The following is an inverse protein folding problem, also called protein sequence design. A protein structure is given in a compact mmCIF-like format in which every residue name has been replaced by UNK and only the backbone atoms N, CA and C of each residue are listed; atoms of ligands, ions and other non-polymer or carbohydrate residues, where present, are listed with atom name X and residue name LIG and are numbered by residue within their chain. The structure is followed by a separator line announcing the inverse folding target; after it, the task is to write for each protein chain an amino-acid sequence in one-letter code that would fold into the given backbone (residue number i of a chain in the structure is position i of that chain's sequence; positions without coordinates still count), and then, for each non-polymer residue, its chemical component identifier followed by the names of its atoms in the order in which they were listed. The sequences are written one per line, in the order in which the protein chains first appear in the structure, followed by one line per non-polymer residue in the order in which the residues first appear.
data_IF_478571602353
#
_entry.id   IF_478571602353
#
_cell.length_a   1.000
_cell.length_b   1.000
_cell.length_c   1.000
_cell.angle_alpha   90.00
_cell.angle_beta   90.00
_cell.angle_gamma   90.00
#
_symmetry.space_group_name_H-M   'P 1'
#
loop_
_entity.id
_entity.type
_entity.pdbx_description
1 polymer ?
#
# COMPACT_ATOMS: atom_id res chain seq x y z
N UNK A 1 -32.52 18.44 -0.53
CA UNK A 1 -31.29 18.19 0.43
C UNK A 1 -30.05 17.87 -0.26
N UNK A 2 -28.98 17.82 -0.30
CA UNK A 2 -27.62 17.60 -0.95
C UNK A 2 -27.24 16.35 -0.22
N UNK A 3 -26.72 15.21 -0.96
CA UNK A 3 -26.80 13.82 -0.52
C UNK A 3 -25.65 14.48 1.00
N UNK A 4 -25.50 13.68 1.97
CA UNK A 4 -24.71 14.07 3.06
C UNK A 4 -23.25 13.25 2.66
N UNK A 5 -22.15 14.05 2.60
CA UNK A 5 -20.88 13.11 1.98
C UNK A 5 -20.46 12.63 3.33
N UNK A 6 -20.34 11.30 2.59
CA UNK A 6 -19.44 10.06 3.29
C UNK A 6 -18.36 10.63 4.03
N UNK A 7 -18.08 10.28 5.38
CA UNK A 7 -16.45 10.50 5.56
C UNK A 7 -15.88 10.40 4.99
N UNK A 8 -14.79 10.86 4.94
CA UNK A 8 -13.50 10.21 4.11
C UNK A 8 -12.85 9.46 5.23
N UNK A 9 -12.27 7.66 4.78
CA UNK A 9 -11.28 7.22 5.68
C UNK A 9 -9.73 7.95 5.69
N UNK A 10 -9.27 7.85 6.98
CA UNK A 10 -8.06 8.27 7.06
C UNK A 10 -7.23 7.97 8.71
N UNK A 11 -6.40 7.07 8.02
CA UNK A 11 -5.74 6.47 9.08
C UNK A 11 -4.51 7.16 9.10
N UNK A 12 -4.19 7.61 10.29
CA UNK A 12 -3.03 8.39 10.45
C UNK A 12 -1.77 7.59 10.58
N UNK A 13 -0.70 7.97 10.20
CA UNK A 13 0.87 6.91 10.02
C UNK A 13 1.38 7.35 11.63
N UNK A 14 1.36 6.30 12.10
CA UNK A 14 2.17 5.78 13.53
C UNK A 14 3.12 4.78 13.08
N UNK A 15 4.72 5.21 13.85
CA UNK A 15 5.71 4.39 13.76
C UNK A 15 6.32 4.32 12.41
N UNK A 16 6.81 3.34 12.01
CA UNK A 16 7.55 3.14 10.14
C UNK A 16 6.53 2.60 8.96
N UNK A 17 5.30 2.44 9.76
CA UNK A 17 4.75 1.49 8.83
C UNK A 17 3.53 2.43 7.75
N UNK A 18 4.18 3.16 7.20
CA UNK A 18 3.93 4.43 6.54
C UNK A 18 3.38 3.51 4.92
N UNK A 19 3.27 2.36 4.68
CA UNK A 19 3.16 1.17 3.46
C UNK A 19 1.65 0.95 4.00
N UNK A 20 1.45 0.78 5.52
CA UNK A 20 0.38 0.48 6.06
C UNK A 20 -0.96 1.10 5.69
N UNK A 21 -0.38 1.81 6.56
CA UNK A 21 -1.52 3.19 6.29
C UNK A 21 -1.59 3.76 4.80
N UNK A 22 -0.54 3.89 4.58
CA UNK A 22 -1.26 4.21 2.66
C UNK A 22 -1.76 3.72 1.87
N UNK A 23 -2.00 2.24 2.27
CA UNK A 23 -2.83 1.11 1.50
C UNK A 23 -3.78 1.43 2.40
N UNK A 24 -4.05 1.73 3.55
CA UNK A 24 -5.71 1.30 4.32
C UNK A 24 -6.70 2.93 4.06
N UNK A 25 -5.77 3.85 3.90
CA UNK A 25 -5.76 4.88 3.34
C UNK A 25 -6.57 4.77 1.79
N UNK A 26 -5.58 4.22 0.81
CA UNK A 26 -6.38 3.80 -0.61
C UNK A 26 -7.44 3.00 -0.51
N UNK A 27 -7.65 2.33 0.23
CA UNK A 27 -8.82 1.10 0.36
C UNK A 27 -10.48 1.56 1.36
N UNK A 28 -9.62 2.70 1.88
CA UNK A 28 -10.37 3.23 2.47
C UNK A 28 -10.88 2.95 3.56
N UNK A 29 -10.35 1.65 4.63
CA UNK A 29 -10.71 1.07 5.55
C UNK A 29 -9.72 0.41 6.26
N UNK A 30 -9.78 0.34 7.44
CA UNK A 30 -8.65 0.15 8.54
C UNK A 30 -8.29 -1.90 8.40
N UNK A 31 -9.58 -2.30 7.72
CA UNK A 31 -9.44 -3.67 7.79
C UNK A 31 -9.13 -4.03 6.27
N UNK A 32 -8.38 -3.46 5.67
CA UNK A 32 -8.18 -3.37 3.90
C UNK A 32 -6.86 -4.26 4.19
N UNK A 33 -5.62 -3.78 4.98
CA UNK A 33 -4.63 -4.79 5.29
C UNK A 33 -4.17 -4.94 6.62
N UNK A 34 -3.76 -5.47 7.35
CA UNK A 34 -2.55 -5.64 8.55
C UNK A 34 -1.58 -5.85 8.57
N UNK A 35 -0.34 -5.01 9.51
CA UNK A 35 0.95 -5.78 9.52
C UNK A 35 1.54 -6.33 8.89
N UNK A 36 0.52 -7.99 10.50
CA UNK A 36 1.21 -9.42 9.99
C UNK A 36 0.67 -9.33 8.40
N UNK A 37 -0.01 -9.12 7.46
CA UNK A 37 0.01 -9.37 5.92
C UNK A 37 0.91 -8.51 5.22
N UNK A 38 1.87 -7.31 6.02
CA UNK A 38 2.98 -7.11 5.25
C UNK A 38 4.26 -7.96 5.57
N UNK A 39 4.26 -8.34 6.52
CA UNK A 39 5.24 -9.05 7.11
C UNK A 39 5.42 -10.42 6.82
N UNK A 40 4.18 -11.12 6.72
CA UNK A 40 4.21 -12.34 6.00
C UNK A 40 4.98 -12.24 4.22
N UNK A 41 4.12 -11.05 3.39
CA UNK A 41 4.80 -11.11 2.18
C UNK A 41 6.58 -10.45 2.27
N UNK A 42 6.91 -9.71 2.53
CA UNK A 42 8.45 -10.06 3.32
C UNK A 42 9.36 -10.99 3.26
N UNK A 43 8.56 -12.11 4.50
CA UNK A 43 9.21 -13.45 4.28
C UNK A 43 8.86 -14.44 3.23
N UNK A 44 8.17 -13.95 2.72
CA UNK A 44 7.41 -14.97 1.04
C UNK A 44 8.46 -14.09 -0.16
N UNK A 45 9.29 -12.93 0.01
CA UNK A 45 9.86 -12.21 -0.75
C UNK A 45 11.52 -12.58 -0.69
N UNK A 46 11.67 -13.38 0.58
CA UNK A 46 12.89 -13.69 0.86
C UNK A 46 12.85 -14.95 2.26
N UNK A 47 12.92 -16.17 1.42
CA UNK A 47 12.45 -17.01 2.70
C UNK A 47 13.74 -17.40 3.24
N UNK A 48 15.33 -17.48 2.37
CA UNK A 48 16.10 -18.00 3.18
C UNK A 48 17.14 -16.88 3.97
N UNK A 49 16.20 -15.84 3.94
CA UNK A 49 17.13 -14.71 4.73
C UNK A 49 16.91 -14.40 6.00
N UNK A 50 17.54 -14.73 6.95
CA UNK A 50 17.63 -14.23 8.36
C UNK A 50 17.62 -12.71 8.60
N UNK A 51 18.22 -11.96 8.36
CA UNK A 51 17.79 -10.39 7.66
C UNK A 51 16.65 -10.28 6.68
N UNK A 52 16.24 -9.80 6.99
CA UNK A 52 14.70 -9.55 6.12
C UNK A 52 14.95 -8.30 5.39
N UNK A 53 15.42 -8.03 3.54
CA UNK A 53 15.94 -7.03 3.49
C UNK A 53 14.73 -5.83 3.19
N UNK A 54 13.57 -6.66 3.00
CA UNK A 54 12.19 -5.61 2.84
C UNK A 54 11.10 -4.81 3.83
N UNK A 55 12.21 -5.07 5.24
CA UNK A 55 11.46 -3.72 6.14
C UNK A 55 12.65 -3.91 7.15
N UNK A 56 12.66 -3.23 8.24
CA UNK A 56 12.96 -2.53 9.67
C UNK A 56 14.06 -3.89 10.21
N UNK A 57 15.02 -4.31 10.60
CA UNK A 57 16.02 -5.08 11.13
C UNK A 57 15.03 -5.55 12.38
N UNK A 58 14.09 -4.73 13.33
CA UNK A 58 13.40 -4.75 14.08
C UNK A 58 11.93 -5.40 14.15
N UNK A 59 11.48 -5.45 12.69
CA UNK A 59 10.14 -6.01 12.09
C UNK A 59 8.93 -4.80 13.01
N UNK A 60 9.36 -3.57 12.66
CA UNK A 60 8.54 -2.67 13.22
C UNK A 60 7.85 -2.02 11.59
N UNK A 61 8.25 -2.03 10.79
CA UNK A 61 8.00 -1.59 9.57
C UNK A 61 9.12 -1.55 8.73
N UNK A 62 8.84 -0.08 7.78
CA UNK A 62 10.02 0.65 6.61
C UNK A 62 9.85 -0.65 5.56
N UNK A 63 8.56 -0.80 5.14
CA UNK A 63 8.21 -1.76 3.44
C UNK A 63 9.24 -1.26 2.92
N UNK A 64 9.46 -1.86 2.10
CA UNK A 64 10.12 -1.24 0.66
C UNK A 64 8.93 -1.51 -0.17
N UNK A 65 9.17 -1.00 -1.72
CA UNK A 65 7.87 -0.69 -2.54
C UNK A 65 7.77 -2.20 -3.04
N UNK A 66 8.27 -3.14 -3.56
CA UNK A 66 8.12 -4.61 -3.81
C UNK A 66 6.84 -5.36 -2.44
N UNK A 67 7.35 -5.36 -1.33
CA UNK A 67 5.90 -5.65 -0.90
C UNK A 67 4.80 -4.68 -0.88
N UNK A 68 4.75 -3.24 -0.99
CA UNK A 68 3.66 -2.95 -1.30
C UNK A 68 3.39 -2.69 -3.31
N UNK A 69 3.91 -3.37 -4.01
CA UNK A 69 3.16 -3.88 -4.97
C UNK A 69 2.67 -5.44 -4.80
N UNK A 70 3.01 -6.16 -4.14
CA UNK A 70 2.83 -7.87 -3.72
C UNK A 70 1.53 -7.76 -2.98
N UNK A 71 1.37 -6.76 -2.27
CA UNK A 71 0.08 -6.30 -1.33
C UNK A 71 -0.54 -5.77 -2.21
N UNK A 72 -0.39 -5.41 -3.13
CA UNK A 72 -1.68 -4.54 -4.09
C UNK A 72 -2.11 -6.00 -5.36
N UNK A 73 -1.12 -6.79 -5.67
CA UNK A 73 -0.97 -8.32 -6.36
C UNK A 73 -2.22 -8.77 -5.78
N UNK A 74 -1.73 -9.32 -4.37
CA UNK A 74 -2.48 -10.20 -3.50
C UNK A 74 -4.18 -9.59 -3.65
N UNK A 75 -4.58 -8.42 -3.89
CA UNK A 75 -5.97 -8.08 -4.14
C UNK A 75 -6.46 -7.87 -5.57
N UNK A 76 -5.72 -8.36 -5.96
CA UNK A 76 -5.97 -8.22 -7.95
C UNK A 76 -5.51 -7.11 -8.44
N UNK A 77 -4.74 -6.03 -7.62
CA UNK A 77 -4.56 -4.70 -8.74
C UNK A 77 -3.38 -4.91 -9.16
N UNK A 78 -2.70 -4.13 -10.00
CA UNK A 78 -1.65 -3.54 -10.30
C UNK A 78 -0.71 -2.41 -10.07
N UNK A 79 0.69 -2.21 -9.97
CA UNK A 79 0.94 -0.73 -9.54
C UNK A 79 2.15 -0.87 -10.31
N UNK A 80 2.00 0.91 -11.43
CA UNK A 80 2.61 1.48 -12.30
C UNK A 80 3.72 2.55 -11.92
N UNK A 81 4.61 2.00 -12.56
CA UNK A 81 5.53 3.29 -12.33
C UNK A 81 4.99 4.62 -13.06
N UNK A 82 5.06 5.64 -12.89
CA UNK A 82 4.65 6.80 -13.27
C UNK A 82 6.18 7.18 -13.54
N UNK A 83 6.50 7.37 -14.85
CA UNK A 83 7.76 7.69 -14.81
C UNK A 83 7.26 9.58 -15.60
N UNK A 84 8.12 10.02 -14.94
CA UNK A 84 7.93 11.30 -15.12
C UNK A 84 8.64 12.02 -16.36
N UNK A 85 9.80 11.40 -17.08
CA UNK A 85 9.80 11.81 -18.53
C UNK A 85 9.34 11.99 -19.75
N UNK A 86 8.26 10.71 -19.44
CA UNK A 86 7.13 10.67 -20.36
C UNK A 86 6.26 11.98 -20.43
N UNK A 87 6.24 12.73 -21.77
CA UNK A 87 5.30 13.65 -22.14
C UNK A 87 3.97 13.35 -21.68
N UNK A 88 2.68 13.57 -20.41
CA UNK A 88 1.93 13.50 -20.42
C UNK A 88 0.87 13.64 -21.29
N UNK A 89 0.15 12.31 -21.51
CA UNK A 89 -1.08 12.81 -22.35
C UNK A 89 -2.42 12.57 -21.67
N UNK A 90 -2.20 11.53 -20.90
CA UNK A 90 -3.31 11.22 -19.98
C UNK A 90 -2.69 10.28 -18.26
N UNK A 91 -3.12 10.61 -17.26
CA UNK A 91 -2.98 9.00 -16.66
C UNK A 91 -4.69 8.70 -16.28
N UNK A 92 -4.57 7.43 -17.27
CA UNK A 92 -6.26 6.56 -17.17
C UNK A 92 -5.97 6.44 -15.83
N UNK A 93 -7.11 6.50 -14.74
CA UNK A 93 -7.48 6.70 -13.80
C UNK A 93 -8.87 5.74 -13.64
N UNK A 94 -8.85 4.23 -13.63
CA UNK A 94 -10.27 3.43 -14.17
C UNK A 94 -10.43 2.64 -13.08
N UNK A 95 -10.84 2.53 -11.91
CA UNK A 95 -11.55 1.30 -11.22
C UNK A 95 -11.34 1.74 -9.83
N UNK A 96 -10.75 3.31 -9.45
CA UNK A 96 -10.60 3.68 -8.15
C UNK A 96 -11.91 4.98 -8.19
N UNK A 97 -12.95 4.47 -7.12
CA UNK A 97 -13.80 5.47 -7.08
C UNK A 97 -13.24 6.83 -6.75
N UNK A 98 -12.90 7.76 -7.16
CA UNK A 98 -12.45 9.30 -6.31
C UNK A 98 -13.82 9.74 -5.65
N UNK A 99 -13.98 9.77 -4.93
CA UNK A 99 -15.30 10.88 -3.75
C UNK A 99 -14.95 12.22 -4.14
#
# INVERSE_FOLDING_TARGET
MLPESTPIYHEKQSRELCALHALNNLFQSKEAFKQMELDAICLSLSPNNYINPHRSILGIGNYDVNVLIAALQNKGYSAFWFDKRKKKIFVIISGINFI
#
